data_IF_588430607490
#
_entry.id   IF_588430607490
#
_cell.length_a   1.000
_cell.length_b   1.000
_cell.length_c   1.000
_cell.angle_alpha   90.00
_cell.angle_beta   90.00
_cell.angle_gamma   90.00
#
_symmetry.space_group_name_H-M   'P 1'
#
loop_
_entity.id
_entity.type
_entity.pdbx_description
1 polymer ?
#
# COMPACT_ATOMS: atom_id res chain seq x y z
N UNK A 1 3.96 -22.73 21.36
CA UNK A 1 2.92 -21.95 20.89
C UNK A 1 3.70 -20.96 19.91
N UNK A 2 2.97 -20.69 19.19
CA UNK A 2 2.93 -19.96 17.88
C UNK A 2 2.92 -18.10 18.23
N UNK A 3 4.17 -17.17 18.42
CA UNK A 3 4.12 -16.00 18.89
C UNK A 3 4.61 -15.23 17.54
N UNK A 4 4.27 -13.68 17.46
CA UNK A 4 4.64 -12.75 16.55
C UNK A 4 5.87 -12.15 16.68
N UNK A 5 6.99 -12.57 15.89
CA UNK A 5 8.12 -12.59 16.39
C UNK A 5 8.38 -10.91 16.00
N UNK A 6 8.20 -10.47 14.46
CA UNK A 6 8.27 -9.48 14.09
C UNK A 6 7.03 -9.05 12.81
N UNK A 7 6.43 -7.76 12.51
CA UNK A 7 5.60 -7.39 12.09
C UNK A 7 5.88 -6.12 11.27
N UNK A 8 5.76 -5.73 10.09
CA UNK A 8 6.29 -4.53 9.15
C UNK A 8 5.57 -4.49 8.00
N UNK A 9 5.25 -3.19 7.30
CA UNK A 9 4.74 -2.44 6.75
C UNK A 9 5.39 -2.33 5.35
N UNK A 10 5.51 -2.70 4.41
CA UNK A 10 5.87 -1.82 3.16
C UNK A 10 5.76 -1.35 2.06
N UNK A 11 6.12 0.32 1.47
CA UNK A 11 5.28 0.39 0.51
C UNK A 11 5.09 -0.58 -1.09
N UNK A 12 4.03 -0.70 -1.31
CA UNK A 12 3.60 -0.97 -2.61
C UNK A 12 3.39 -0.45 -3.46
N UNK A 13 3.04 -1.04 -4.82
CA UNK A 13 3.34 0.09 -5.98
C UNK A 13 1.79 0.46 -6.20
N UNK A 14 2.12 1.93 -6.76
CA UNK A 14 1.02 3.05 -6.70
C UNK A 14 0.58 3.15 -7.87
N UNK A 15 -0.99 2.58 -7.90
CA UNK A 15 -1.80 2.64 -9.26
C UNK A 15 -2.07 4.54 -9.82
N UNK A 16 -1.70 4.96 -11.18
CA UNK A 16 -2.19 6.13 -11.26
C UNK A 16 -3.87 6.14 -12.29
N UNK A 17 -4.32 7.12 -11.93
CA UNK A 17 -5.87 6.90 -12.46
C UNK A 17 -5.66 8.80 -12.64
N UNK A 18 -6.30 8.82 -14.18
CA UNK A 18 -6.70 10.40 -14.45
C UNK A 18 -8.02 10.58 -13.81
N UNK A 19 -8.30 11.80 -13.23
CA UNK A 19 -9.29 12.33 -13.08
C UNK A 19 -9.96 13.66 -13.85
N UNK A 20 -10.65 13.80 -14.48
CA UNK A 20 -10.94 14.71 -15.40
C UNK A 20 -11.45 15.99 -14.59
N UNK A 21 -11.40 17.53 -14.88
CA UNK A 21 -11.42 18.76 -13.91
C UNK A 21 -12.02 19.22 -14.94
N UNK A 22 -12.98 20.55 -14.43
CA UNK A 22 -12.91 21.99 -15.10
C UNK A 22 -11.70 22.79 -16.15
N UNK A 23 -12.15 23.31 -16.89
CA UNK A 23 -11.32 24.17 -17.58
C UNK A 23 -10.24 23.14 -18.25
N UNK A 24 -10.65 21.78 -18.77
CA UNK A 24 -9.67 21.22 -19.44
C UNK A 24 -8.57 20.73 -18.88
N UNK A 25 -8.68 20.77 -17.28
CA UNK A 25 -7.67 19.92 -16.61
C UNK A 25 -7.41 18.72 -15.96
N UNK A 26 -6.44 17.91 -16.15
CA UNK A 26 -6.90 16.76 -15.28
C UNK A 26 -5.89 16.39 -14.71
N UNK A 27 -6.46 15.89 -13.04
CA UNK A 27 -5.94 15.32 -11.51
C UNK A 27 -5.55 14.23 -11.96
N UNK A 28 -4.68 13.59 -11.16
CA UNK A 28 -4.11 12.51 -11.09
C UNK A 28 -4.33 11.63 -9.61
N UNK A 29 -5.42 10.88 -9.38
CA UNK A 29 -5.11 9.92 -7.92
C UNK A 29 -4.22 9.02 -8.48
N UNK A 30 -3.76 8.64 -6.94
CA UNK A 30 -2.57 8.16 -6.64
C UNK A 30 -3.31 6.70 -5.41
N UNK A 31 -3.89 5.17 -6.19
CA UNK A 31 -4.35 4.78 -5.27
C UNK A 31 -2.76 3.44 -5.05
N UNK A 32 -2.62 4.14 -3.62
CA UNK A 32 -1.13 3.38 -2.76
C UNK A 32 -1.59 1.78 -2.35
N UNK A 33 -1.15 1.09 -2.69
CA UNK A 33 -0.98 -0.69 -2.13
C UNK A 33 0.18 -0.57 -1.04
N UNK A 34 0.31 -1.44 -0.02
CA UNK A 34 1.09 -2.03 0.77
C UNK A 34 1.43 -3.27 0.88
N UNK A 35 2.72 -3.91 0.97
CA UNK A 35 3.61 -5.11 1.28
C UNK A 35 3.10 -5.13 2.93
N UNK A 36 2.69 -6.33 3.27
CA UNK A 36 2.57 -6.71 5.07
C UNK A 36 3.52 -7.88 5.04
N UNK A 37 4.92 -8.11 5.93
CA UNK A 37 5.32 -9.07 6.05
C UNK A 37 5.42 -9.18 7.84
N UNK A 38 4.87 -10.38 8.07
CA UNK A 38 4.99 -11.21 9.20
C UNK A 38 4.94 -12.33 9.35
N UNK A 39 6.70 -12.36 10.70
CA UNK A 39 7.27 -13.60 10.89
C UNK A 39 6.78 -13.77 12.08
N UNK A 40 6.40 -15.39 12.09
CA UNK A 40 6.01 -16.50 13.43
C UNK A 40 6.99 -16.92 13.75
N UNK A 41 7.44 -17.14 14.93
CA UNK A 41 8.09 -17.98 15.75
C UNK A 41 7.11 -19.19 16.74
N UNK A 42 7.90 -20.03 16.39
CA UNK A 42 7.50 -20.98 17.50
C UNK A 42 8.33 -21.30 19.05
N UNK A 43 7.58 -21.30 20.24
CA UNK A 43 7.80 -21.23 21.51
C UNK A 43 7.69 -22.68 22.16
#
# INVERSE_FOLDING_TARGET
TMKIAEAYVNQGPVMKRVEPRAMGRANVIRKRTSHITIILKEE
#
